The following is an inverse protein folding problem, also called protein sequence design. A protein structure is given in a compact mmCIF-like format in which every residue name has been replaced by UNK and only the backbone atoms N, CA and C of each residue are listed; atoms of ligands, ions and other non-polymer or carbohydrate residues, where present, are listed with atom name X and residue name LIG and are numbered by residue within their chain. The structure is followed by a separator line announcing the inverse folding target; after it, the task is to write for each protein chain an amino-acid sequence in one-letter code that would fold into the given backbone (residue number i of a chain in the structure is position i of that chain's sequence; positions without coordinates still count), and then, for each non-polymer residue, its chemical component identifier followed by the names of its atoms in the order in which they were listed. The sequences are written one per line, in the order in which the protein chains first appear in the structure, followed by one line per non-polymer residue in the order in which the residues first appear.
data_IF_364071723808
#
_entry.id   IF_364071723808
#
_cell.length_a   1.000
_cell.length_b   1.000
_cell.length_c   1.000
_cell.angle_alpha   90.00
_cell.angle_beta   90.00
_cell.angle_gamma   90.00
#
_symmetry.space_group_name_H-M   'P 1'
#
loop_
_entity.id
_entity.type
_entity.pdbx_description
1 polymer ?
#
# COMPACT_ATOMS: atom_id res chain seq x y z
N UNK A 1 -5.16 9.58 -9.87
CA UNK A 1 -5.88 8.76 -9.53
C UNK A 1 -7.47 9.12 -8.62
N UNK A 2 -8.50 9.31 -8.73
CA UNK A 2 -8.96 9.83 -8.01
C UNK A 2 -9.19 8.62 -6.88
N UNK A 3 -9.41 7.34 -7.19
CA UNK A 3 -9.18 6.43 -6.40
C UNK A 3 -7.89 6.30 -5.54
N UNK A 4 -6.91 6.88 -6.05
CA UNK A 4 -5.80 6.89 -4.88
C UNK A 4 -5.83 7.95 -3.58
N UNK A 5 -6.35 8.95 -3.97
CA UNK A 5 -6.38 9.98 -2.82
C UNK A 5 -7.81 9.80 -2.01
N UNK A 6 -8.76 9.46 -3.01
CA UNK A 6 -9.77 8.82 -2.19
C UNK A 6 -10.23 8.20 -1.50
N UNK A 7 -9.80 6.53 -1.69
CA UNK A 7 -10.00 5.54 -0.82
C UNK A 7 -8.65 4.95 -0.57
N UNK A 8 -7.49 4.71 -1.36
CA UNK A 8 -6.83 3.61 -1.23
C UNK A 8 -5.43 4.74 -0.06
N UNK A 9 -5.44 5.64 0.04
CA UNK A 9 -4.39 6.42 0.76
C UNK A 9 -5.30 6.31 1.81
N UNK A 10 -6.39 7.03 1.89
CA UNK A 10 -7.39 6.87 3.14
C UNK A 10 -7.06 5.77 3.87
N UNK A 11 -6.92 4.76 3.30
CA UNK A 11 -7.20 3.20 3.93
C UNK A 11 -5.66 2.77 4.36
N UNK A 12 -5.06 3.75 4.41
CA UNK A 12 -3.34 3.55 4.83
C UNK A 12 -3.58 5.05 5.94
N UNK A 13 -4.21 5.90 5.86
CA UNK A 13 -3.68 7.03 6.82
C UNK A 13 -4.81 6.28 7.90
N UNK A 14 -5.64 5.80 7.95
CA UNK A 14 -6.96 5.27 9.17
C UNK A 14 -6.07 4.45 9.63
N UNK A 15 -4.66 4.05 9.62
CA UNK A 15 -4.12 2.53 10.10
C UNK A 15 -2.86 3.63 10.75
N UNK A 16 -2.38 4.16 9.84
CA UNK A 16 -0.70 4.94 10.57
C UNK A 16 -1.41 6.12 11.49
N UNK A 17 -2.66 6.51 11.18
CA UNK A 17 -2.08 7.99 12.45
C UNK A 17 -2.96 7.48 14.06
N UNK A 18 -3.97 6.48 13.90
CA UNK A 18 -3.93 6.24 14.98
C UNK A 18 -2.68 5.44 16.11
N UNK A 19 -2.03 4.74 14.86
CA UNK A 19 -0.84 4.43 15.82
C UNK A 19 -0.03 4.99 16.44
N UNK A 20 0.20 6.09 15.25
CA UNK A 20 1.27 7.63 15.88
C UNK A 20 0.79 8.31 17.06
N UNK A 21 -0.43 8.14 16.96
CA UNK A 21 -1.45 9.49 18.06
C UNK A 21 -1.48 8.64 19.27
N UNK A 22 -1.29 7.36 19.49
CA UNK A 22 -1.27 6.52 20.65
C UNK A 22 -2.84 6.09 21.01
N UNK A 23 -3.31 5.94 19.78
CA UNK A 23 -4.99 5.55 20.03
C UNK A 23 -5.31 4.09 19.30
N UNK A 24 -4.07 3.44 18.87
CA UNK A 24 -4.09 1.60 18.60
C UNK A 24 -3.01 0.88 18.35
N UNK A 25 -2.93 -0.08 18.89
CA UNK A 25 -1.86 -1.04 18.97
C UNK A 25 -1.69 -2.22 17.58
N UNK A 26 -2.44 -2.12 16.77
CA UNK A 26 -2.09 -2.92 15.36
C UNK A 26 -3.77 -2.68 14.44
N UNK A 27 -3.56 -2.74 13.34
CA UNK A 27 -4.54 -2.60 12.41
C UNK A 27 -5.88 -3.87 12.58
N UNK A 28 -6.80 -3.64 12.94
CA UNK A 28 -8.25 -4.03 12.84
C UNK A 28 -8.60 -4.93 11.81
N UNK A 29 -9.69 -5.67 11.75
CA UNK A 29 -9.92 -7.60 11.14
C UNK A 29 -10.17 -6.24 9.75
N UNK A 30 -11.24 -5.08 10.13
CA UNK A 30 -11.98 -4.35 9.35
C UNK A 30 -11.30 -3.44 8.52
N UNK A 31 -10.22 -2.77 8.75
CA UNK A 31 -9.04 -2.66 8.22
C UNK A 31 -8.25 -3.25 7.28
N UNK A 32 -7.67 -4.30 7.74
CA UNK A 32 -7.14 -5.49 7.06
C UNK A 32 -8.23 -5.85 5.59
N UNK A 33 -9.55 -6.26 5.89
CA UNK A 33 -10.76 -6.11 4.75
C UNK A 33 -10.29 -4.74 3.73
N UNK A 34 -10.34 -3.45 4.71
CA UNK A 34 -10.53 -2.13 3.67
C UNK A 34 -9.03 -2.46 2.85
N UNK A 35 -8.42 -2.75 3.17
CA UNK A 35 -7.23 -2.89 2.64
C UNK A 35 -7.05 -4.36 1.70
N UNK A 36 -7.43 -5.08 1.84
CA UNK A 36 -7.34 -5.89 0.52
C UNK A 36 -8.46 -5.45 -0.47
N UNK A 37 -9.60 -5.08 0.18
CA UNK A 37 -10.56 -4.70 -0.98
C UNK A 37 -10.06 -3.54 -2.00
N UNK A 38 -9.37 -2.85 -1.55
CA UNK A 38 -8.31 -2.51 -1.98
C UNK A 38 -7.22 -2.78 -2.97
N UNK A 39 -6.47 -3.40 -2.65
CA UNK A 39 -5.89 -4.68 -3.74
C UNK A 39 -6.62 -5.03 -4.93
N UNK A 40 -8.41 -5.17 -4.39
CA UNK A 40 -8.84 -5.98 -5.14
C UNK A 40 -9.03 -5.24 -6.59
N UNK A 41 -9.93 -4.11 -6.01
CA UNK A 41 -9.67 -2.35 -7.12
C UNK A 41 -8.43 -2.14 -7.87
N UNK A 42 -7.18 -1.86 -7.65
CA UNK A 42 -5.99 -2.04 -8.23
C UNK A 42 -5.97 -3.74 -9.10
N UNK A 43 -5.86 -4.43 -9.00
CA UNK A 43 -6.04 -5.87 -9.09
C UNK A 43 -7.48 -5.49 -10.22
N UNK A 44 -8.64 -5.14 -10.46
CA UNK A 44 -9.52 -4.70 -11.41
C UNK A 44 -9.25 -3.69 -12.35
N UNK A 45 -8.75 -2.36 -11.78
CA UNK A 45 -7.92 -1.24 -12.43
C UNK A 45 -6.77 -2.03 -14.11
N UNK A 46 -6.02 -3.26 -13.61
CA UNK A 46 -5.23 -3.55 -14.31
C UNK A 46 -5.88 -4.62 -14.91
N UNK A 47 -6.71 -5.14 -15.13
CA UNK A 47 -7.47 -6.03 -16.11
C UNK A 47 -6.69 -7.39 -16.60
N UNK A 48 -6.15 -7.10 -18.17
CA UNK A 48 -5.34 -7.69 -18.96
C UNK A 48 -4.04 -6.68 -19.01
N UNK A 49 -4.14 -5.20 -18.67
CA UNK A 49 -2.61 -4.81 -18.63
C UNK A 49 -1.75 -4.79 -17.78
N UNK A 50 -0.44 -4.28 -18.76
CA UNK A 50 0.89 -4.48 -17.58
C UNK A 50 0.88 -3.18 -16.54
N UNK A 51 0.30 -1.76 -16.69
CA UNK A 51 0.07 -0.76 -15.74
C UNK A 51 -0.99 -0.45 -15.55
N UNK A 52 -1.33 0.54 -14.86
CA UNK A 52 -2.47 0.41 -14.39
C UNK A 52 -3.77 1.29 -14.95
N UNK A 53 -2.92 2.48 -16.16
CA UNK A 53 -4.14 3.12 -16.96
C UNK A 53 -3.73 3.21 -18.23
N UNK A 54 -2.37 2.37 -18.79
CA UNK A 54 -1.75 2.93 -19.88
C UNK A 54 -1.33 1.71 -20.74
N UNK A 55 -0.75 1.01 -21.41
CA UNK A 55 -0.17 -0.02 -22.23
C UNK A 55 1.61 0.69 -21.76
N UNK A 56 1.89 2.15 -21.11
CA UNK A 56 3.17 1.65 -20.36
C UNK A 56 3.23 2.42 -19.30
N UNK A 57 4.04 2.50 -18.73
CA UNK A 57 4.66 3.25 -17.05
C UNK A 57 3.97 4.85 -17.12
N UNK A 58 3.38 5.01 -16.21
CA UNK A 58 2.66 6.63 -16.12
C UNK A 58 2.65 6.79 -14.49
N UNK A 59 2.03 8.57 -14.63
CA UNK A 59 2.03 9.42 -12.97
C UNK A 59 1.08 8.09 -12.39
N UNK A 60 -0.02 7.66 -13.17
CA UNK A 60 -0.65 6.74 -11.84
C UNK A 60 0.06 5.40 -11.27
N UNK A 61 0.50 4.62 -12.22
CA UNK A 61 1.43 4.13 -11.35
C UNK A 61 2.21 3.99 -10.13
N UNK A 62 3.42 5.32 -10.82
CA UNK A 62 4.46 5.95 -9.26
C UNK A 62 3.01 6.17 -8.16
N UNK A 63 2.10 6.76 -8.30
CA UNK A 63 0.84 7.65 -7.09
C UNK A 63 0.25 6.19 -6.68
N UNK A 64 0.03 5.20 -7.39
CA UNK A 64 -0.87 4.22 -6.78
C UNK A 64 0.18 2.93 -6.18
N UNK A 65 0.63 3.27 -7.15
CA UNK A 65 2.14 1.96 -6.72
C UNK A 65 2.42 2.56 -5.18
N UNK A 66 3.17 4.05 -5.22
CA UNK A 66 3.62 4.25 -3.63
C UNK A 66 3.00 3.79 -2.41
N UNK A 67 1.44 3.69 -2.58
CA UNK A 67 0.77 3.76 -1.47
C UNK A 67 0.79 2.24 -1.38
N UNK A 68 0.99 1.46 -2.59
CA UNK A 68 0.69 -0.11 -2.46
C UNK A 68 1.86 -0.15 -1.40
N UNK A 69 3.42 -0.46 -2.04
CA UNK A 69 3.98 -0.32 -1.31
C UNK A 69 4.55 0.36 0.29
N UNK A 70 3.92 1.31 0.53
CA UNK A 70 3.38 2.00 1.73
C UNK A 70 2.55 1.17 2.45
N UNK A 71 1.51 0.43 1.74
CA UNK A 71 0.63 -0.72 2.51
C UNK A 71 1.43 -1.97 2.82
N UNK A 72 2.54 -2.09 2.23
CA UNK A 72 3.27 -3.74 3.00
C UNK A 72 3.09 -3.76 4.34
N UNK A 73 3.88 -2.88 5.24
CA UNK A 73 4.08 -3.15 6.26
C UNK A 73 3.05 -3.02 7.28
N UNK A 74 1.14 -2.99 6.41
CA UNK A 74 0.66 -2.48 7.54
C UNK A 74 -0.14 -4.00 7.00
N UNK A 75 -0.46 -4.65 6.00
CA UNK A 75 -0.98 -5.59 5.91
C UNK A 75 -0.56 -6.19 4.50
N UNK A 76 0.20 -7.35 4.38
CA UNK A 76 1.14 -7.87 2.93
C UNK A 76 -0.06 -7.91 1.98
N UNK A 77 -0.01 -7.98 0.92
CA UNK A 77 -0.40 -8.27 -0.01
C UNK A 77 -0.52 -9.51 -0.66
N UNK A 78 -1.69 -10.36 -0.44
CA UNK A 78 -1.58 -11.70 -0.76
C UNK A 78 -1.58 -11.55 -2.49
N UNK A 79 -0.48 -12.69 -2.82
CA UNK A 79 -0.42 -12.61 -4.34
C UNK A 79 -1.15 -13.60 -4.91
N UNK A 80 -1.89 -14.66 -4.07
CA UNK A 80 -2.56 -15.70 -4.54
C UNK A 80 -3.82 -14.96 -4.76
N UNK A 81 -4.66 -14.00 -4.09
CA UNK A 81 -5.78 -13.44 -4.41
C UNK A 81 -5.36 -12.03 -5.14
N UNK A 82 -4.67 -11.61 -5.50
CA UNK A 82 -4.02 -10.67 -6.24
C UNK A 82 -2.74 -10.84 -7.14
N UNK A 83 -2.83 -11.85 -7.96
CA UNK A 83 -1.93 -12.46 -8.82
C UNK A 83 -1.53 -10.83 -9.70
N UNK A 84 -1.99 -10.46 -10.06
CA UNK A 84 -1.71 -8.91 -11.55
C UNK A 84 -0.99 -7.45 -10.44
N UNK A 85 -1.98 -7.55 -9.25
CA UNK A 85 -1.34 -6.90 -8.38
C UNK A 85 0.28 -7.05 -8.00
N UNK A 86 0.20 -8.38 -7.55
CA UNK A 86 1.61 -8.64 -6.80
C UNK A 86 2.82 -8.21 -8.30
N UNK A 87 2.52 -9.02 -9.72
CA UNK A 87 3.52 -8.71 -10.61
C UNK A 87 3.72 -7.36 -10.91
N UNK A 88 2.52 -6.49 -10.72
CA UNK A 88 2.41 -4.61 -10.89
C UNK A 88 3.21 -4.16 -10.22
N UNK A 89 3.39 -4.59 -8.42
CA UNK A 89 3.63 -3.68 -7.67
C UNK A 89 5.71 -4.43 -7.95
N UNK A 90 6.26 -5.95 -7.98
CA UNK A 90 6.92 -6.38 -8.40
C UNK A 90 8.12 -5.58 -9.70
N UNK A 91 7.27 -4.96 -10.71
CA UNK A 91 7.91 -4.82 -11.64
C UNK A 91 8.06 -3.18 -11.34
N UNK A 92 7.03 -2.28 -10.38
CA UNK A 92 7.43 -1.08 -9.84
C UNK A 92 8.70 -1.07 -9.21
N UNK A 93 9.25 -1.99 -7.92
CA UNK A 93 9.85 -2.38 -7.09
C UNK A 93 11.47 -2.34 -8.07
N UNK A 94 11.23 -2.80 -9.47
CA UNK A 94 12.60 -2.53 -9.87
C UNK A 94 12.92 -0.72 -10.43
N UNK A 95 12.21 -0.11 -10.57
CA UNK A 95 12.06 1.31 -10.98
C UNK A 95 13.41 1.98 -10.06
N UNK A 96 13.91 2.44 -10.68
CA UNK A 96 14.86 3.36 -9.74
C UNK A 96 14.63 4.03 -8.78
N UNK A 97 13.15 5.04 -9.18
CA UNK A 97 12.80 5.89 -7.97
C UNK A 97 12.12 4.55 -7.02
N UNK A 98 11.49 3.80 -7.18
CA UNK A 98 11.01 2.80 -6.01
C UNK A 98 12.48 2.47 -5.46
N UNK A 99 13.16 1.52 -5.94
CA UNK A 99 14.34 1.30 -5.07
C UNK A 99 14.96 2.86 -4.79
N UNK A 100 15.46 3.68 -4.94
CA UNK A 100 15.83 4.41 -4.27
C UNK A 100 15.02 5.30 -3.23
N UNK A 101 13.44 5.38 -3.45
CA UNK A 101 13.25 6.73 -2.50
C UNK A 101 11.96 5.85 -1.57
N UNK A 102 10.81 5.11 -2.62
CA UNK A 102 9.87 4.65 -1.83
C UNK A 102 10.27 3.33 -1.10
N UNK A 103 10.73 2.41 -1.27
CA UNK A 103 11.11 0.85 -0.77
C UNK A 103 12.02 1.83 0.77
N UNK A 104 12.72 2.13 1.04
CA UNK A 104 13.60 2.95 1.96
C UNK A 104 12.20 3.72 2.86
N UNK A 105 11.37 4.37 2.05
CA UNK A 105 10.57 5.49 3.16
C UNK A 105 9.64 4.23 3.59
N UNK A 106 9.22 3.06 2.82
CA UNK A 106 8.25 1.93 3.38
C UNK A 106 9.11 1.14 4.93
N UNK A 107 10.24 1.10 4.52
CA UNK A 107 11.01 0.61 5.58
C UNK A 107 10.87 1.46 7.02
N UNK A 108 10.75 3.10 6.78
CA UNK A 108 11.19 3.66 7.81
C UNK A 108 9.93 3.94 8.25
N UNK A 109 8.77 3.77 7.69
CA UNK A 109 6.87 4.24 8.32
C UNK A 109 6.61 2.73 8.78
N UNK A 110 7.71 1.27 8.32
CA UNK A 110 7.54 -0.04 9.01
C UNK A 110 7.71 0.34 10.44
N UNK A 111 9.45 0.66 10.34
CA UNK A 111 9.68 0.88 12.04
C UNK A 111 8.86 1.84 12.86
N UNK A 112 8.33 3.42 12.09
CA UNK A 112 7.43 4.17 12.99
C UNK A 112 6.51 3.50 13.44
N UNK A 113 5.53 2.70 12.68
CA UNK A 113 4.25 2.16 13.22
C UNK A 113 4.39 1.17 14.20
N UNK A 114 5.59 0.10 14.06
CA UNK A 114 5.57 -0.96 14.86
C UNK A 114 6.50 -0.35 16.38
N UNK A 115 7.25 0.89 16.39
CA UNK A 115 7.28 1.42 17.21
C UNK A 115 6.36 2.22 17.84
N UNK A 116 5.54 2.83 17.25
CA UNK A 116 4.32 3.19 17.97
C UNK A 116 3.25 2.39 18.66
N UNK A 117 2.72 0.80 17.57
CA UNK A 117 1.68 0.06 18.01
C UNK A 117 2.42 -1.05 19.22
N UNK A 118 3.93 -0.62 19.27
CA UNK A 118 4.56 -1.75 20.37
C UNK A 118 4.15 -0.76 22.24
N UNK A 119 4.47 0.72 21.49
CA UNK A 119 4.47 1.38 22.85
C UNK A 119 3.04 1.74 23.32
N UNK A 120 2.16 1.44 21.89
CA UNK A 120 0.41 1.81 22.68
C UNK A 120 -0.09 0.38 23.08
N UNK A 121 0.98 -0.77 23.32
CA UNK A 121 0.14 -2.13 23.58
C UNK A 121 -0.23 -2.01 25.52
N UNK A 122 -0.65 -1.96 26.11
CA UNK A 122 -0.83 -1.89 27.81
C UNK A 122 -0.40 -3.11 28.57
#
# INVERSE_FOLDING_TARGET
MFFNVGIFFIRLKVVVLPAVFGDSDGPTEKQKADIDEAYGMVEAYLGTKKYIAADHLTIADISVGATTVAMQPLHKLDPVKFPRTAAWVSRLEEHPSFKKILLPGAEILRFVVNAAWEKNKK
#
